data_IF_275718105898
#
_entry.id   IF_275718105898
#
_cell.length_a   1.000
_cell.length_b   1.000
_cell.length_c   1.000
_cell.angle_alpha   90.00
_cell.angle_beta   90.00
_cell.angle_gamma   90.00
#
_symmetry.space_group_name_H-M   'P 1'
#
loop_
_entity.id
_entity.type
_entity.pdbx_description
1 polymer ?
#
# COMPACT_ATOMS: atom_id res chain seq x y z
N UNK A 1 3.74 5.55 -18.70
CA UNK A 1 2.42 5.36 -17.07
C UNK A 1 2.61 3.92 -17.01
N UNK A 2 2.50 3.71 -15.83
CA UNK A 2 3.19 2.29 -15.09
C UNK A 2 1.61 2.62 -13.57
N UNK A 3 1.24 1.44 -13.91
CA UNK A 3 0.17 0.55 -13.50
C UNK A 3 0.84 -0.39 -12.21
N UNK A 4 0.48 -0.49 -10.92
CA UNK A 4 0.82 -1.01 -9.77
C UNK A 4 -0.79 -1.69 -9.34
N UNK A 5 -0.03 -3.17 -9.48
CA UNK A 5 -1.45 -3.89 -8.52
C UNK A 5 -1.22 -4.94 -8.02
N UNK A 6 -1.46 -4.80 -6.53
CA UNK A 6 -1.09 -5.17 -5.57
C UNK A 6 -2.31 -5.93 -5.02
N UNK A 7 -2.01 -7.17 -4.85
CA UNK A 7 -2.90 -8.02 -3.55
C UNK A 7 -2.35 -7.98 -2.31
N UNK A 8 -2.92 -8.01 -1.20
CA UNK A 8 -2.31 -7.86 -0.18
C UNK A 8 -3.29 -8.27 0.93
N UNK A 9 -2.43 -9.45 2.12
CA UNK A 9 -2.61 -9.60 3.43
C UNK A 9 -2.68 -8.54 3.96
N UNK A 10 -3.21 -8.23 4.93
CA UNK A 10 -2.76 -7.48 6.12
C UNK A 10 -3.48 -7.76 7.58
N UNK A 11 -3.00 -7.71 8.36
CA UNK A 11 -3.18 -8.01 9.91
C UNK A 11 -2.78 -6.77 10.69
N UNK A 12 -3.88 -6.15 11.61
CA UNK A 12 -3.90 -4.68 12.37
C UNK A 12 -4.09 -5.17 13.54
N UNK A 13 -2.92 -5.03 14.74
CA UNK A 13 -3.41 -5.25 16.37
C UNK A 13 -4.14 -3.95 16.57
N UNK A 14 -4.52 -3.88 17.56
CA UNK A 14 -5.45 -2.39 18.16
C UNK A 14 -4.81 -2.84 19.44
N UNK A 15 -4.38 -1.90 19.93
CA UNK A 15 -3.69 -1.63 21.50
C UNK A 15 -4.37 -1.36 22.41
N UNK A 16 -5.73 -0.45 21.91
CA UNK A 16 -6.78 0.15 22.90
C UNK A 16 -8.14 -0.20 22.40
N UNK A 17 -9.25 -0.99 22.66
CA UNK A 17 -10.88 -0.92 22.54
C UNK A 17 -11.19 0.10 22.25
N UNK A 18 -11.33 1.36 22.68
CA UNK A 18 -11.87 2.80 22.57
C UNK A 18 -10.60 4.21 22.31
N UNK A 19 -11.55 4.96 21.73
CA UNK A 19 -11.13 6.59 21.70
C UNK A 19 -9.71 6.56 21.04
N UNK A 20 -8.65 6.76 21.43
CA UNK A 20 -7.39 6.83 20.45
C UNK A 20 -7.36 5.60 20.67
N UNK A 21 -7.22 4.76 19.38
CA UNK A 21 -7.03 3.43 19.17
C UNK A 21 -5.43 3.44 18.29
N UNK A 22 -4.33 3.23 18.52
CA UNK A 22 -3.26 2.94 18.15
C UNK A 22 -3.14 1.88 17.86
N UNK A 23 -2.66 1.66 16.37
CA UNK A 23 -2.79 0.66 16.14
C UNK A 23 -1.43 -0.03 15.44
N UNK A 24 -1.05 -1.71 15.51
CA UNK A 24 0.59 -1.86 14.92
C UNK A 24 0.30 -3.14 14.11
N UNK A 25 0.48 -3.56 12.75
CA UNK A 25 0.18 -4.68 12.06
C UNK A 25 1.87 -4.80 11.03
N UNK A 26 1.22 -5.69 10.15
CA UNK A 26 2.52 -5.82 9.50
C UNK A 26 1.33 -6.25 7.88
N UNK A 27 1.46 -6.18 6.92
CA UNK A 27 1.02 -7.34 5.51
C UNK A 27 2.26 -7.72 4.98
N UNK A 28 1.90 -8.56 4.28
CA UNK A 28 2.49 -9.47 2.87
C UNK A 28 1.31 -9.57 1.65
N UNK A 29 2.20 -9.59 0.63
CA UNK A 29 1.12 -9.58 -0.52
C UNK A 29 2.02 -9.39 -1.89
N UNK A 30 1.46 -9.71 -3.14
CA UNK A 30 2.18 -10.01 -4.21
C UNK A 30 1.87 -8.68 -4.90
N UNK A 31 2.92 -7.84 -5.53
CA UNK A 31 2.79 -6.63 -5.93
C UNK A 31 3.21 -6.80 -7.77
N UNK A 32 2.73 -6.73 -8.56
CA UNK A 32 2.54 -6.53 -10.03
C UNK A 32 3.03 -4.83 -10.53
N UNK A 33 4.06 -5.06 -11.31
CA UNK A 33 4.10 -3.65 -11.71
C UNK A 33 3.80 -3.56 -13.47
N UNK A 34 3.53 -3.06 -13.77
CA UNK A 34 3.24 -3.26 -15.71
C UNK A 34 3.73 -1.65 -15.85
N UNK A 35 4.54 -0.99 -16.73
CA UNK A 35 5.21 -0.08 -17.46
C UNK A 35 4.83 -0.10 -18.83
N UNK A 36 4.24 0.80 -19.27
CA UNK A 36 4.39 1.44 -20.56
C UNK A 36 4.70 2.65 -21.04
N UNK A 37 5.93 2.27 -21.73
CA UNK A 37 7.02 3.40 -22.36
C UNK A 37 6.53 3.28 -23.72
N UNK A 38 5.78 5.41 -23.51
CA UNK A 38 5.70 5.22 -25.31
C UNK A 38 7.26 6.19 -25.81
N UNK A 39 7.86 5.90 -26.66
CA UNK A 39 9.24 6.00 -27.56
C UNK A 39 8.88 6.65 -28.27
N UNK A 40 8.98 8.22 -28.11
CA UNK A 40 8.74 9.18 -29.10
C UNK A 40 9.14 9.50 -30.24
N UNK A 41 9.97 7.92 -30.94
CA UNK A 41 10.80 7.88 -32.28
C UNK A 41 9.58 7.97 -32.87
N UNK A 42 9.98 8.40 -34.11
CA UNK A 42 8.80 8.52 -35.56
C UNK A 42 8.48 7.25 -35.97
N UNK A 43 7.25 6.74 -35.86
CA UNK A 43 7.14 5.12 -36.14
C UNK A 43 6.46 4.41 -34.78
N UNK A 44 5.91 4.89 -33.67
CA UNK A 44 6.18 4.69 -32.47
C UNK A 44 5.18 3.02 -32.57
N UNK A 45 5.90 2.17 -32.22
CA UNK A 45 5.83 0.99 -31.53
C UNK A 45 5.78 0.96 -29.52
N UNK A 46 4.41 1.04 -29.27
CA UNK A 46 4.54 0.97 -27.67
C UNK A 46 5.03 -0.44 -27.29
N UNK A 47 6.58 -0.28 -26.30
CA UNK A 47 7.14 -1.11 -25.70
C UNK A 47 6.01 -1.21 -24.50
N UNK A 48 5.45 -2.75 -24.46
CA UNK A 48 4.98 -3.24 -23.12
C UNK A 48 6.02 -3.79 -22.49
N UNK A 49 6.69 -3.23 -21.58
CA UNK A 49 7.57 -4.11 -20.54
C UNK A 49 7.42 -5.49 -19.55
N UNK A 50 7.59 -6.45 -19.76
CA UNK A 50 6.61 -7.37 -18.93
C UNK A 50 6.42 -7.33 -17.42
N UNK A 51 5.26 -7.54 -16.85
CA UNK A 51 4.67 -7.64 -15.80
C UNK A 51 5.51 -8.57 -14.56
N UNK A 52 6.26 -7.44 -13.82
CA UNK A 52 7.15 -8.86 -12.84
C UNK A 52 6.16 -8.47 -11.57
N UNK A 53 5.37 -9.52 -10.90
CA UNK A 53 5.39 -9.99 -9.52
C UNK A 53 6.11 -10.40 -8.77
N UNK A 54 6.16 -9.41 -7.65
CA UNK A 54 7.09 -9.75 -6.81
C UNK A 54 6.43 -9.93 -5.54
N UNK A 55 6.99 -11.10 -4.32
CA UNK A 55 6.40 -10.63 -3.09
C UNK A 55 7.09 -9.77 -2.15
N UNK A 56 6.27 -9.16 -0.97
CA UNK A 56 6.93 -8.05 -0.76
C UNK A 56 6.18 -7.86 0.93
N UNK A 57 7.03 -7.90 1.64
CA UNK A 57 6.04 -7.87 2.95
C UNK A 57 6.35 -6.33 3.76
N UNK A 58 5.43 -5.86 4.24
CA UNK A 58 5.31 -4.31 5.26
C UNK A 58 4.99 -3.80 6.41
N UNK A 59 5.64 -3.75 7.09
CA UNK A 59 5.24 -3.40 8.88
C UNK A 59 4.41 -2.17 8.43
N UNK A 60 3.43 -2.06 9.27
CA UNK A 60 2.02 -1.13 9.11
C UNK A 60 2.35 -0.44 10.63
N UNK A 61 2.09 0.53 10.65
CA UNK A 61 1.62 1.42 12.07
C UNK A 61 0.87 2.60 11.82
N UNK A 62 -0.09 2.97 12.98
CA UNK A 62 -0.91 4.00 12.54
C UNK A 62 -1.70 4.06 14.03
N UNK A 63 -2.83 4.66 13.93
CA UNK A 63 -3.83 5.22 14.93
C UNK A 63 -5.46 5.07 14.81
N UNK A 64 -6.09 5.34 14.90
CA UNK A 64 -7.52 5.38 14.85
C UNK A 64 -8.31 6.57 15.81
N UNK A 65 -8.88 7.40 15.48
CA UNK A 65 -10.00 8.41 16.67
C UNK A 65 -11.23 8.36 16.08
N UNK A 66 -12.56 7.80 16.47
CA UNK A 66 -13.76 8.22 16.17
C UNK A 66 -13.78 7.85 14.56
N UNK A 67 -13.94 8.61 13.74
CA UNK A 67 -14.02 8.66 12.60
C UNK A 67 -12.55 8.52 11.35
N UNK A 68 -11.54 9.34 11.94
CA UNK A 68 -10.28 9.10 11.13
C UNK A 68 -9.64 8.11 11.62
N UNK A 69 -8.97 7.86 10.30
CA UNK A 69 -8.15 6.68 10.45
C UNK A 69 -6.25 7.26 9.92
N UNK A 70 -5.73 7.05 10.46
CA UNK A 70 -3.94 7.73 9.85
C UNK A 70 -3.35 6.52 10.45
N UNK A 71 -2.58 6.03 9.06
CA UNK A 71 -1.56 4.79 9.31
C UNK A 71 -0.57 5.19 8.13
N UNK A 72 0.63 4.95 8.79
CA UNK A 72 2.05 4.63 7.67
C UNK A 72 2.51 3.16 8.07
N UNK A 73 3.00 2.94 6.47
CA UNK A 73 3.29 1.64 6.01
C UNK A 73 4.87 1.66 5.51
N UNK A 74 5.77 0.80 6.04
CA UNK A 74 6.79 0.74 5.40
C UNK A 74 7.20 -0.25 4.84
N UNK A 75 7.42 -0.16 3.56
CA UNK A 75 7.42 -1.55 2.23
C UNK A 75 8.69 -1.65 2.44
N UNK A 76 8.97 -3.51 2.96
CA UNK A 76 10.06 -3.99 2.42
C UNK A 76 10.33 -5.04 1.07
N UNK A 77 9.79 -4.53 0.35
CA UNK A 77 10.03 -5.11 -1.14
C UNK A 77 11.44 -5.16 -1.29
N UNK A 78 11.92 -6.22 -1.33
CA UNK A 78 13.52 -6.22 -1.42
C UNK A 78 14.57 -5.61 -2.16
N UNK A 79 15.49 -5.15 -1.23
CA UNK A 79 16.71 -4.66 -1.43
C UNK A 79 16.64 -3.32 -2.72
N UNK A 80 15.44 -3.21 -3.43
CA UNK A 80 15.84 -2.43 -4.51
C UNK A 80 14.66 -1.09 -4.42
N UNK A 81 13.30 -1.32 -3.62
CA UNK A 81 12.25 -0.77 -3.88
C UNK A 81 11.32 -0.93 -2.74
N UNK A 82 11.94 0.05 -1.78
CA UNK A 82 11.56 0.37 -0.51
C UNK A 82 10.35 1.73 -0.44
N UNK A 83 9.74 1.93 -0.10
CA UNK A 83 8.64 3.05 -0.20
C UNK A 83 7.86 3.24 1.32
N UNK A 84 7.61 4.39 1.62
CA UNK A 84 6.97 4.47 3.10
C UNK A 84 5.38 5.23 2.31
N UNK A 85 4.70 4.75 2.90
CA UNK A 85 2.95 4.96 2.01
C UNK A 85 2.45 5.66 3.57
N UNK A 86 2.40 6.73 3.36
CA UNK A 86 0.95 7.81 4.59
C UNK A 86 -0.14 7.54 3.88
N UNK A 87 -1.23 6.59 4.63
CA UNK A 87 -2.57 6.57 4.41
C UNK A 87 -3.28 7.38 4.75
N UNK A 88 -4.30 8.27 4.20
CA UNK A 88 -5.72 8.68 5.27
C UNK A 88 -6.46 8.42 5.11
N UNK A 89 -7.74 7.71 6.50
CA UNK A 89 -8.79 7.30 5.82
C UNK A 89 -9.94 8.28 6.87
N UNK A 90 -11.28 7.56 6.35
CA UNK A 90 -12.41 7.99 7.20
C UNK A 90 -13.70 6.87 6.85
N UNK A 91 -13.96 6.61 8.15
CA UNK A 91 -15.14 5.42 8.13
C UNK A 91 -16.42 6.37 7.96
N UNK A 92 -17.39 6.01 6.86
CA UNK A 92 -18.64 6.29 7.06
C UNK A 92 -19.62 5.54 7.52
N UNK A 93 -19.99 5.59 8.44
CA UNK A 93 -21.22 4.89 9.14
C UNK A 93 -20.61 3.47 10.39
N UNK A 94 -19.40 4.22 11.07
CA UNK A 94 -19.35 2.86 11.65
C UNK A 94 -18.32 3.03 13.07
N UNK A 95 -18.86 4.65 13.98
CA UNK A 95 -17.94 5.50 14.69
C UNK A 95 -18.45 4.55 15.68
N UNK A 96 -17.58 3.37 16.08
CA UNK A 96 -18.00 3.10 17.68
C UNK A 96 -17.23 4.01 18.55
N UNK A 97 -18.19 4.95 19.33
CA UNK A 97 -17.94 5.99 20.26
C UNK A 97 -16.62 5.68 21.80
#
# INVERSE_FOLDING_TARGET
>A
VSVLNSYCATGEYYLKPSGFRPFVGAGAGIYTAASIAASTSTGGAAVVSPSLSKFGFFPRVGFETGHFRMSSEYNLVGSDVSYLAIKIGFFFGGGRK
#
